data_IF_493982821999
#
_entry.id   IF_493982821999
#
_cell.length_a   1.000
_cell.length_b   1.000
_cell.length_c   1.000
_cell.angle_alpha   90.00
_cell.angle_beta   90.00
_cell.angle_gamma   90.00
#
_symmetry.space_group_name_H-M   'P 1'
#
loop_
_entity.id
_entity.type
_entity.pdbx_description
1 polymer ?
#
# COMPACT_ATOMS: atom_id res chain seq x y z
N UNK A 1 -15.14 -5.77 12.27
CA UNK A 1 -16.80 -4.40 11.38
C UNK A 1 -16.37 -3.75 11.16
N UNK A 2 -16.56 -3.62 9.75
CA UNK A 2 -16.62 -3.02 8.15
C UNK A 2 -17.74 -1.70 8.60
N UNK A 3 -16.44 -0.61 8.67
CA UNK A 3 -17.49 0.72 9.30
C UNK A 3 -18.29 1.32 7.87
N UNK A 4 -19.57 0.50 8.33
CA UNK A 4 -20.42 1.25 7.09
C UNK A 4 -20.72 3.14 6.86
N UNK A 5 -19.01 3.40 5.89
CA UNK A 5 -19.41 4.70 5.77
C UNK A 5 -20.36 5.18 4.56
N UNK A 6 -21.41 6.34 4.98
CA UNK A 6 -21.86 6.70 4.15
C UNK A 6 -21.24 8.04 2.75
N UNK A 7 -21.58 7.98 1.84
CA UNK A 7 -21.18 8.49 0.75
C UNK A 7 -20.32 9.80 0.90
N UNK A 8 -21.08 10.45 1.84
CA UNK A 8 -20.59 12.13 2.06
C UNK A 8 -19.39 11.82 2.84
N UNK A 9 -19.53 10.80 4.30
CA UNK A 9 -18.47 10.57 5.13
C UNK A 9 -17.07 9.83 3.98
N UNK A 10 -17.54 8.96 3.14
CA UNK A 10 -16.45 8.57 1.99
C UNK A 10 -15.57 9.87 1.57
N UNK A 11 -16.19 11.11 0.77
CA UNK A 11 -16.10 12.11 -0.17
C UNK A 11 -15.21 12.99 1.36
N UNK A 12 -15.25 13.10 2.23
CA UNK A 12 -15.03 13.75 3.34
C UNK A 12 -13.76 13.66 3.40
N UNK A 13 -13.23 12.55 3.31
CA UNK A 13 -11.52 11.74 3.82
C UNK A 13 -10.50 11.88 2.28
N UNK A 14 -11.46 11.87 1.65
CA UNK A 14 -10.71 11.91 -0.15
C UNK A 14 -10.14 13.16 -0.24
N UNK A 15 -8.86 13.76 -0.40
CA UNK A 15 -8.28 14.64 -0.74
C UNK A 15 -8.99 15.48 -1.49
N UNK A 16 -9.41 16.72 -1.66
CA UNK A 16 -10.07 17.69 -2.75
C UNK A 16 -9.39 17.22 -4.17
N UNK A 17 -8.04 17.52 -4.45
CA UNK A 17 -7.29 17.04 -5.72
C UNK A 17 -7.72 15.41 -6.13
N UNK A 18 -8.55 14.32 -5.62
CA UNK A 18 -9.13 13.78 -5.98
C UNK A 18 -10.54 13.86 -6.62
N UNK A 19 -11.44 14.04 -5.79
CA UNK A 19 -12.54 14.50 -6.25
C UNK A 19 -13.00 15.66 -7.62
N UNK A 20 -11.81 16.34 -7.79
CA UNK A 20 -12.04 16.74 -8.92
C UNK A 20 -10.66 16.52 -10.29
N UNK A 21 -10.45 15.69 -9.89
CA UNK A 21 -9.42 14.37 -10.99
C UNK A 21 -9.96 14.39 -12.21
N UNK A 22 -9.12 14.66 -13.52
CA UNK A 22 -10.19 13.82 -14.18
C UNK A 22 -9.75 12.08 -14.24
N UNK A 23 -10.69 11.92 -15.32
CA UNK A 23 -10.26 10.15 -15.57
C UNK A 23 -8.98 9.66 -15.73
N UNK A 24 -8.31 10.48 -16.62
CA UNK A 24 -6.95 10.46 -17.04
C UNK A 24 -5.89 10.38 -15.56
N UNK A 25 -6.07 11.60 -14.63
CA UNK A 25 -5.66 11.82 -13.34
C UNK A 25 -5.94 10.48 -12.01
N UNK A 26 -7.37 10.05 -12.22
CA UNK A 26 -7.70 8.86 -11.71
C UNK A 26 -6.56 7.94 -12.10
N UNK A 27 -6.83 7.04 -13.24
CA UNK A 27 -5.73 6.29 -13.79
C UNK A 27 -4.22 5.97 -13.74
N UNK A 28 -3.82 7.76 -13.58
CA UNK A 28 -2.33 7.84 -13.70
C UNK A 28 -2.05 7.61 -11.60
N UNK A 29 -3.05 8.13 -11.02
CA UNK A 29 -2.98 7.55 -9.82
C UNK A 29 -3.22 6.36 -8.58
N UNK A 30 -4.18 5.81 -9.65
CA UNK A 30 -4.06 4.20 -9.26
C UNK A 30 -2.83 3.76 -10.16
N UNK A 31 -2.59 3.47 -10.90
CA UNK A 31 -0.84 3.08 -11.27
C UNK A 31 0.13 3.08 -10.17
N UNK A 32 0.42 4.95 -9.66
CA UNK A 32 1.06 5.28 -8.13
C UNK A 32 0.65 4.05 -7.50
N UNK A 33 -0.15 4.07 -6.78
CA UNK A 33 -1.32 3.22 -5.67
C UNK A 33 -0.67 1.71 -5.68
N UNK A 34 -0.79 1.04 -7.36
CA UNK A 34 -0.43 -0.67 -7.46
C UNK A 34 0.74 -0.68 -7.43
N UNK A 35 2.02 0.28 -7.70
CA UNK A 35 3.21 0.00 -7.79
C UNK A 35 3.81 0.57 -6.00
N UNK A 36 2.84 1.64 -5.66
CA UNK A 36 3.38 1.51 -3.92
C UNK A 36 3.12 0.08 -3.27
N UNK A 37 1.94 -0.48 -3.30
CA UNK A 37 1.77 -1.56 -2.59
C UNK A 37 3.04 -2.83 -3.51
N UNK A 38 3.49 -2.99 -4.32
CA UNK A 38 4.30 -3.95 -5.14
C UNK A 38 5.55 -3.56 -3.96
N UNK A 39 6.13 -2.40 -3.95
CA UNK A 39 7.56 -1.67 -3.39
C UNK A 39 6.96 -2.28 -1.72
N UNK A 40 5.90 -2.01 -1.28
CA UNK A 40 5.69 -2.37 0.20
C UNK A 40 5.53 -3.70 0.73
N UNK A 41 5.03 -4.74 -0.27
CA UNK A 41 5.36 -6.33 -0.35
C UNK A 41 6.49 -6.60 -1.08
N UNK A 42 7.77 -6.24 -1.09
CA UNK A 42 8.65 -6.78 -2.30
C UNK A 42 9.85 -6.22 -0.66
N UNK A 43 9.27 -5.06 0.02
CA UNK A 43 10.28 -4.88 1.17
C UNK A 43 9.92 -5.75 2.33
N UNK A 44 8.66 -6.06 2.53
CA UNK A 44 8.41 -6.96 3.60
C UNK A 44 8.88 -8.54 2.95
N UNK A 45 8.97 -8.99 2.07
CA UNK A 45 9.49 -9.96 1.39
C UNK A 45 11.20 -10.05 2.08
N UNK A 46 11.71 -9.13 1.16
CA UNK A 46 13.20 -8.37 1.66
C UNK A 46 13.28 -8.95 3.80
N UNK A 47 12.65 -8.23 3.97
CA UNK A 47 12.79 -8.10 5.22
C UNK A 47 13.18 -9.86 5.89
N UNK A 48 11.61 -10.52 5.43
CA UNK A 48 11.51 -12.02 6.07
C UNK A 48 12.65 -12.86 5.73
N UNK A 49 13.16 -12.37 4.23
CA UNK A 49 14.71 -13.51 3.92
C UNK A 49 15.56 -12.96 4.94
N UNK A 50 16.00 -11.54 5.30
CA UNK A 50 16.72 -11.41 6.13
C UNK A 50 16.80 -11.60 7.11
N UNK A 51 15.54 -12.11 8.12
CA UNK A 51 15.30 -12.60 9.10
C UNK A 51 15.77 -14.08 9.43
N UNK A 52 15.20 -14.54 7.61
CA UNK A 52 15.34 -16.29 7.73
C UNK A 52 16.76 -16.74 7.76
N UNK A 53 17.82 -15.70 6.98
CA UNK A 53 19.17 -15.21 6.92
C UNK A 53 19.64 -15.72 8.30
N UNK A 54 19.69 -14.52 8.90
CA UNK A 54 20.20 -14.49 10.14
C UNK A 54 19.93 -15.40 11.01
N UNK A 55 18.79 -16.01 11.25
CA UNK A 55 18.40 -17.09 12.38
C UNK A 55 19.08 -18.26 12.01
N UNK A 56 19.46 -18.77 10.95
CA UNK A 56 19.90 -19.61 9.62
C UNK A 56 21.67 -19.93 9.97
N UNK A 57 21.91 -18.80 9.97
CA UNK A 57 23.25 -18.62 10.60
C UNK A 57 23.67 -18.60 12.43
N UNK A 58 22.96 -17.88 13.11
CA UNK A 58 22.91 -18.43 14.26
C UNK A 58 23.11 -19.84 14.52
N UNK A 59 22.24 -20.72 13.97
CA UNK A 59 22.14 -22.49 14.57
C UNK A 59 23.75 -22.79 13.65
N UNK A 60 24.27 -22.31 13.21
CA UNK A 60 25.78 -22.68 12.46
C UNK A 60 26.51 -22.73 13.52
N UNK A 61 27.05 -21.54 14.14
CA UNK A 61 28.05 -21.20 15.56
C UNK A 61 27.53 -21.47 16.59
#
# INVERSE_FOLDING_TARGET
MATELNLQQLVEILPKSLLNASDRDLEGFQKIIEETVKLREGHRNLQRMIKSFSTSTIQRT
#
